data_IF_034924539776
#
_entry.id   IF_034924539776
#
_cell.length_a   1.000
_cell.length_b   1.000
_cell.length_c   1.000
_cell.angle_alpha   90.00
_cell.angle_beta   90.00
_cell.angle_gamma   90.00
#
_symmetry.space_group_name_H-M   'P 1'
#
loop_
_entity.id
_entity.type
_entity.pdbx_description
1 polymer ?
#
# COMPACT_ATOMS: atom_id res chain seq x y z
N UNK A 1 11.30 7.98 31.56
CA UNK A 1 11.17 7.76 29.93
C UNK A 1 11.07 9.28 29.43
N UNK A 2 12.20 9.54 28.34
CA UNK A 2 12.14 11.05 27.90
C UNK A 2 10.81 11.16 27.03
N UNK A 3 10.73 12.16 26.77
CA UNK A 3 9.48 12.69 25.91
C UNK A 3 9.29 12.29 24.22
N UNK A 4 10.80 12.11 23.93
CA UNK A 4 10.90 11.34 22.67
C UNK A 4 10.42 9.80 22.92
N UNK A 5 10.28 9.29 23.81
CA UNK A 5 9.94 7.93 23.94
C UNK A 5 8.18 7.55 23.74
N UNK A 6 7.86 8.80 24.86
CA UNK A 6 6.07 9.20 24.49
C UNK A 6 6.08 9.62 23.50
N UNK A 7 6.09 10.23 22.64
CA UNK A 7 5.69 10.50 21.37
C UNK A 7 6.08 9.82 20.35
N UNK A 8 7.19 8.77 20.26
CA UNK A 8 7.07 7.58 19.73
C UNK A 8 5.80 6.75 19.67
N UNK A 9 5.94 6.57 21.03
CA UNK A 9 4.70 5.51 21.46
C UNK A 9 2.93 6.05 20.87
N UNK A 10 3.12 7.16 20.90
CA UNK A 10 1.78 7.85 20.73
C UNK A 10 1.68 8.15 18.90
N UNK A 11 2.77 8.19 18.41
CA UNK A 11 2.39 8.33 16.88
C UNK A 11 2.46 6.96 16.53
N UNK A 12 2.91 5.64 16.93
CA UNK A 12 2.64 4.29 16.09
C UNK A 12 0.93 3.99 17.20
N UNK A 13 1.01 4.79 17.98
CA UNK A 13 -0.83 3.94 18.52
C UNK A 13 -1.91 4.86 17.72
N UNK A 14 -1.48 5.86 17.10
CA UNK A 14 -1.97 6.57 16.20
C UNK A 14 -2.07 6.57 14.77
N UNK A 15 -1.37 5.69 14.41
CA UNK A 15 -0.29 5.54 12.81
C UNK A 15 -1.33 3.89 13.00
N UNK A 16 -1.46 2.99 14.03
CA UNK A 16 -2.28 1.88 14.19
C UNK A 16 -3.69 2.00 13.95
N UNK A 17 -4.35 3.10 14.54
CA UNK A 17 -5.66 3.28 14.82
C UNK A 17 -6.34 3.81 13.61
N UNK A 18 -5.36 4.63 12.83
CA UNK A 18 -6.04 5.70 11.35
C UNK A 18 -6.24 4.35 10.51
N UNK A 19 -4.79 3.22 10.55
CA UNK A 19 -4.90 1.95 9.13
C UNK A 19 -6.63 1.25 10.14
N UNK A 20 -6.60 0.73 11.29
CA UNK A 20 -7.54 -0.03 11.70
C UNK A 20 -8.91 0.85 11.07
N UNK A 21 -9.39 1.96 11.14
CA UNK A 21 -10.20 2.76 10.54
C UNK A 21 -10.41 2.29 9.19
N UNK A 22 -8.96 2.80 8.41
CA UNK A 22 -8.91 2.23 6.69
C UNK A 22 -9.78 1.17 6.55
N UNK A 23 -9.04 -0.01 7.21
CA UNK A 23 -9.71 -1.13 6.71
C UNK A 23 -11.30 -1.84 6.90
N UNK A 24 -11.60 -1.03 8.09
CA UNK A 24 -12.81 -1.23 8.62
C UNK A 24 -13.92 -0.70 7.38
N UNK A 25 -13.41 0.66 7.21
CA UNK A 25 -14.00 1.14 5.89
C UNK A 25 -13.85 0.51 4.55
N UNK A 26 -13.20 0.14 4.56
CA UNK A 26 -12.69 -0.81 2.91
C UNK A 26 -13.52 -1.86 3.24
N UNK A 27 -13.70 -2.51 4.19
CA UNK A 27 -14.40 -4.04 4.51
C UNK A 27 -16.24 -3.64 4.74
N UNK A 28 -16.30 -2.45 4.85
CA UNK A 28 -17.69 -1.85 4.73
C UNK A 28 -17.57 -1.69 3.66
N UNK A 29 -17.33 -1.06 2.54
CA UNK A 29 -17.31 -0.52 1.35
C UNK A 29 -17.50 -1.52 0.25
N UNK A 30 -16.92 -2.71 0.52
CA UNK A 30 -16.99 -4.09 -0.03
C UNK A 30 -18.26 -4.95 0.09
N UNK A 31 -18.40 -4.96 1.52
CA UNK A 31 -19.72 -4.96 2.10
C UNK A 31 -21.27 -4.77 1.24
N UNK A 32 -21.11 -3.49 1.01
CA UNK A 32 -21.90 -2.94 0.67
C UNK A 32 -22.13 -2.54 -1.07
N UNK A 33 -20.96 -3.78 -1.31
CA UNK A 33 -21.00 -3.60 -2.84
C UNK A 33 -20.37 -2.56 -3.96
N UNK A 34 -20.13 -1.35 -2.90
CA UNK A 34 -19.76 0.02 -3.70
C UNK A 34 -18.71 -0.14 -4.22
N UNK A 35 -17.34 -0.89 -4.11
CA UNK A 35 -16.21 -1.42 -4.68
C UNK A 35 -16.18 -2.63 -4.84
N UNK A 36 -15.38 -3.09 -6.19
CA UNK A 36 -15.40 -4.31 -6.59
C UNK A 36 -14.28 -4.83 -6.04
N UNK A 37 -14.23 -6.16 -5.40
CA UNK A 37 -13.36 -7.40 -4.89
C UNK A 37 -12.26 -7.15 -5.64
N UNK A 38 -11.67 -7.22 -6.82
CA UNK A 38 -10.68 -6.94 -8.05
C UNK A 38 -9.45 -6.17 -8.15
N UNK A 39 -10.89 -4.63 -7.57
CA UNK A 39 -10.00 -3.19 -7.50
C UNK A 39 -9.30 -3.22 -6.50
N UNK A 40 -9.98 -3.71 -4.89
CA UNK A 40 -9.64 -3.99 -3.88
C UNK A 40 -8.02 -4.76 -3.86
N UNK A 41 -8.27 -5.92 -4.64
CA UNK A 41 -6.67 -6.36 -4.86
C UNK A 41 -5.90 -6.11 -5.44
N UNK A 42 -6.17 -5.08 -6.24
CA UNK A 42 -5.14 -4.41 -7.06
C UNK A 42 -4.65 -3.67 -6.70
N UNK A 43 -5.61 -2.52 -5.37
CA UNK A 43 -5.17 -1.60 -4.52
C UNK A 43 -4.06 -1.92 -3.68
N UNK A 44 -4.69 -3.12 -3.31
CA UNK A 44 -3.71 -3.61 -1.88
C UNK A 44 -2.14 -4.12 -2.58
N UNK A 45 -1.55 -4.56 -3.99
CA UNK A 45 -0.74 -4.90 -4.44
C UNK A 45 0.75 -4.17 -3.86
N UNK A 46 0.62 -2.87 -3.96
CA UNK A 46 1.77 -2.09 -3.11
C UNK A 46 2.01 -2.76 -1.54
N UNK A 47 1.26 -2.61 -0.94
CA UNK A 47 1.14 -2.93 0.46
C UNK A 47 1.61 -4.85 0.24
N UNK A 48 1.18 -5.52 -0.26
CA UNK A 48 1.32 -7.14 -0.37
C UNK A 48 3.08 -7.09 -1.16
N UNK A 49 3.55 -6.29 -1.89
CA UNK A 49 5.00 -6.02 -1.89
C UNK A 49 5.55 -5.59 -1.10
N UNK A 50 5.31 -4.33 -0.27
CA UNK A 50 6.40 -3.99 1.05
C UNK A 50 6.24 -5.14 2.00
N UNK A 51 5.06 -5.69 2.38
CA UNK A 51 5.59 -6.90 3.20
C UNK A 51 6.10 -8.32 2.55
N UNK A 52 6.13 -8.91 1.37
CA UNK A 52 7.18 -9.45 0.92
C UNK A 52 8.46 -9.46 1.12
N UNK A 53 8.81 -8.10 0.44
CA UNK A 53 10.13 -7.76 0.46
C UNK A 53 10.72 -7.52 1.64
N UNK A 54 9.82 -7.06 3.21
CA UNK A 54 9.99 -7.01 4.22
C UNK A 54 10.27 -8.10 5.21
N UNK A 55 9.92 -9.53 4.41
CA UNK A 55 10.31 -10.50 4.62
C UNK A 55 11.48 -10.93 3.98
N UNK A 56 11.73 -10.74 2.86
CA UNK A 56 12.98 -11.08 2.26
C UNK A 56 13.94 -10.39 2.18
N UNK A 57 13.80 -9.13 2.71
CA UNK A 57 15.22 -7.90 2.77
C UNK A 57 15.84 -7.95 3.82
N UNK A 58 17.11 -7.66 4.00
CA UNK A 58 17.50 -7.75 6.00
C UNK A 58 16.85 -6.63 6.61
N UNK A 59 16.57 -5.21 5.69
CA UNK A 59 16.00 -3.89 6.50
C UNK A 59 14.95 -3.97 6.01
N UNK A 60 13.43 -3.39 6.80
CA UNK A 60 12.24 -3.14 6.56
C UNK A 60 12.87 -1.84 5.78
N UNK A 61 13.50 -0.86 5.89
CA UNK A 61 14.05 0.32 4.97
C UNK A 61 14.29 -0.04 3.82
N UNK A 62 15.14 -0.83 3.62
CA UNK A 62 15.16 -1.37 1.83
C UNK A 62 14.08 -2.29 1.14
N UNK A 63 13.16 -2.59 2.40
CA UNK A 63 11.87 -3.03 1.29
C UNK A 63 11.10 -2.08 0.87
N UNK A 64 11.02 -0.93 2.06
CA UNK A 64 10.42 0.41 1.69
C UNK A 64 10.86 0.91 0.16
N UNK A 65 12.39 1.04 0.21
CA UNK A 65 12.38 1.71 -0.63
C UNK A 65 12.31 1.11 -2.06
N UNK A 66 12.39 -0.18 -1.94
CA UNK A 66 12.24 -1.18 -3.40
C UNK A 66 11.04 -1.07 -3.31
N UNK A 67 9.63 -1.46 -2.80
CA UNK A 67 8.55 -1.37 -2.75
C UNK A 67 7.89 0.36 -3.70
N UNK A 68 8.47 1.02 -3.53
CA UNK A 68 8.55 2.55 -4.15
C UNK A 68 8.83 2.79 -5.73
N UNK A 69 10.17 2.05 -5.58
CA UNK A 69 10.94 1.96 -6.91
C UNK A 69 9.65 0.61 -7.98
N UNK A 70 9.59 0.10 -7.29
CA UNK A 70 9.04 -1.13 -8.01
C UNK A 70 7.47 -1.27 -8.20
N UNK A 71 7.01 -0.17 -7.17
CA UNK A 71 5.73 0.17 -7.60
C UNK A 71 5.27 1.88 -8.85
N UNK A 72 6.45 2.48 -8.66
CA UNK A 72 6.69 3.35 -9.71
C UNK A 72 7.15 2.88 -11.46
N UNK A 73 8.10 1.48 -11.12
CA UNK A 73 8.15 0.83 -11.89
C UNK A 73 6.96 0.53 -12.80
N UNK A 74 6.00 -0.40 -11.99
CA UNK A 74 4.78 -0.76 -12.51
C UNK A 74 3.90 0.58 -13.31
N UNK A 75 3.80 1.42 -12.91
CA UNK A 75 2.86 2.03 -13.19
C UNK A 75 3.91 2.94 -14.53
N UNK A 76 4.74 2.68 -14.79
CA UNK A 76 5.35 3.00 -15.84
C UNK A 76 4.96 2.23 -16.93
N UNK A 77 4.74 0.99 -16.42
CA UNK A 77 4.21 -0.26 -17.59
C UNK A 77 3.32 -0.16 -17.76
N UNK A 78 2.47 0.21 -16.74
CA UNK A 78 0.94 0.42 -16.94
C UNK A 78 0.41 1.10 -17.98
N UNK A 79 0.90 2.34 -17.64
CA UNK A 79 0.70 3.62 -18.93
C UNK A 79 1.31 3.65 -19.62
N UNK A 80 2.44 2.64 -20.28
CA UNK A 80 3.18 2.40 -21.20
C UNK A 80 1.70 1.48 -22.42
N UNK A 81 1.60 0.88 -21.61
CA UNK A 81 0.59 -0.63 -21.94
C UNK A 81 -0.79 0.15 -22.48
N UNK A 82 -1.18 1.12 -21.50
CA UNK A 82 -2.59 1.70 -21.64
C UNK A 82 -2.32 2.59 -22.97
N UNK A 83 -1.09 3.80 -23.11
CA UNK A 83 -0.90 4.17 -24.48
C UNK A 83 -1.02 3.83 -25.66
N UNK A 84 0.22 2.55 -25.89
CA UNK A 84 0.08 1.45 -27.10
C UNK A 84 -1.69 0.77 -27.09
N UNK A 85 -2.22 0.68 -25.84
CA UNK A 85 -3.43 0.39 -26.25
C UNK A 85 -4.40 1.45 -27.04
N UNK A 86 -4.61 2.43 -26.39
CA UNK A 86 -5.69 3.91 -26.63
C UNK A 86 -5.26 4.19 -28.17
N UNK A 87 -3.35 3.84 -28.96
CA UNK A 87 -3.53 4.12 -30.61
C UNK A 87 -3.46 3.06 -30.88
N UNK A 88 -4.23 1.91 -30.62
CA UNK A 88 -4.70 0.52 -32.04
C UNK A 88 -5.96 0.53 -31.65
N UNK A 89 -6.76 1.24 -30.59
CA UNK A 89 -8.16 0.96 -30.76
C UNK A 89 -9.01 2.08 -30.96
#
# INVERSE_FOLDING_TARGET
MSVLNIALYVVFALMGLGLLVMVASGVRSLMFGKVKLLSVGIAAVPLLLFVVLGLALPTWTDAGIMTIILSLGLTLVALLVSGIKNIIS
#
